data_IF_562569188680
#
_entry.id   IF_562569188680
#
_cell.length_a   1.000
_cell.length_b   1.000
_cell.length_c   1.000
_cell.angle_alpha   90.00
_cell.angle_beta   90.00
_cell.angle_gamma   90.00
#
_symmetry.space_group_name_H-M   'P 1'
#
loop_
_entity.id
_entity.type
_entity.pdbx_description
1 polymer ?
#
# COMPACT_ATOMS: atom_id res chain seq x y z
N UNK A 1 16.09 23.00 41.75
CA UNK A 1 16.98 23.44 41.52
C UNK A 1 17.61 22.57 40.60
N UNK A 2 17.61 21.60 39.35
CA UNK A 2 18.42 22.10 38.53
C UNK A 2 19.79 20.99 38.61
N UNK A 3 20.00 20.53 37.91
CA UNK A 3 20.53 20.28 36.55
C UNK A 3 21.20 18.56 35.76
N UNK A 4 20.62 18.58 35.14
CA UNK A 4 21.18 18.74 33.49
C UNK A 4 22.38 17.44 33.33
N UNK A 5 21.58 16.50 32.31
CA UNK A 5 22.43 16.17 30.90
C UNK A 5 23.30 15.09 30.95
N UNK A 6 23.37 13.92 30.70
CA UNK A 6 24.66 13.13 29.80
C UNK A 6 23.97 12.78 28.37
N UNK A 7 24.67 13.36 27.88
CA UNK A 7 24.43 13.40 26.13
C UNK A 7 25.98 13.14 25.53
N UNK A 8 26.27 12.90 25.34
CA UNK A 8 27.61 12.47 24.38
C UNK A 8 28.10 11.00 23.90
N UNK A 9 28.10 10.16 22.65
CA UNK A 9 29.24 10.28 21.64
C UNK A 9 28.75 10.14 20.15
N UNK A 10 29.25 11.23 19.54
CA UNK A 10 29.15 11.50 17.99
C UNK A 10 30.76 10.85 18.06
N UNK A 11 31.16 10.00 16.76
CA UNK A 11 31.88 9.80 16.29
C UNK A 11 32.73 10.51 15.03
N UNK A 12 33.76 10.74 15.13
CA UNK A 12 34.61 11.77 14.37
C UNK A 12 35.09 11.94 12.77
N UNK A 13 34.92 12.67 11.79
CA UNK A 13 35.69 12.95 10.51
C UNK A 13 37.30 12.68 10.83
N UNK A 14 37.83 12.12 9.33
CA UNK A 14 39.21 12.26 9.02
C UNK A 14 38.79 12.59 7.64
N UNK A 15 39.93 13.71 7.44
CA UNK A 15 39.97 14.41 5.64
C UNK A 15 41.81 14.86 5.96
N UNK A 16 42.82 14.17 5.22
CA UNK A 16 43.85 14.59 4.61
C UNK A 16 44.32 15.00 3.65
N UNK A 17 44.51 15.93 2.79
CA UNK A 17 45.31 16.33 1.74
C UNK A 17 46.26 16.06 1.77
N UNK A 18 46.99 15.88 -0.06
CA UNK A 18 47.90 16.08 -0.32
C UNK A 18 48.15 16.44 -1.67
N UNK A 19 48.55 17.20 -2.38
CA UNK A 19 48.52 18.02 -3.55
C UNK A 19 50.17 18.01 -3.52
N UNK A 20 50.42 17.85 -5.21
CA UNK A 20 51.62 18.28 -6.12
C UNK A 20 51.22 18.48 -7.89
N UNK A 21 51.95 19.66 -8.29
CA UNK A 21 51.73 19.53 -9.45
C UNK A 21 52.96 20.15 -10.66
N UNK A 22 52.41 20.47 -11.76
CA UNK A 22 53.37 20.82 -13.02
C UNK A 22 53.80 20.34 -13.77
N UNK A 23 53.87 20.18 -15.51
CA UNK A 23 54.39 21.63 -16.05
C UNK A 23 53.95 21.34 -17.23
N UNK A 24 52.92 22.05 -17.69
CA UNK A 24 53.32 23.46 -18.75
C UNK A 24 53.48 22.68 -20.53
N UNK A 25 53.14 22.68 -21.46
CA UNK A 25 53.51 23.16 -22.81
C UNK A 25 52.37 23.64 -23.88
N UNK A 26 52.50 24.77 -24.05
CA UNK A 26 51.99 26.09 -25.13
C UNK A 26 53.72 25.72 -25.82
N UNK A 27 53.08 26.38 -27.20
CA UNK A 27 52.45 26.89 -27.94
C UNK A 27 51.55 26.98 -29.08
N UNK A 28 50.92 27.46 -30.77
CA UNK A 28 50.88 29.04 -30.60
C UNK A 28 49.69 28.86 -31.94
N UNK A 29 48.95 30.21 -31.76
CA UNK A 29 48.36 30.64 -32.88
C UNK A 29 47.47 30.05 -34.08
N UNK A 30 46.89 30.57 -34.80
CA UNK A 30 46.51 32.00 -35.20
C UNK A 30 44.51 32.25 -35.31
N UNK A 31 44.56 33.87 -34.78
CA UNK A 31 43.20 34.42 -34.71
C UNK A 31 42.76 35.35 -36.41
N UNK A 32 42.40 35.26 -36.89
CA UNK A 32 42.01 36.36 -37.73
C UNK A 32 40.09 35.58 -38.51
N UNK A 33 39.16 36.66 -38.39
CA UNK A 33 38.94 38.02 -38.47
C UNK A 33 37.47 38.24 -38.84
N UNK A 34 36.54 39.17 -38.81
CA UNK A 34 35.61 39.52 -37.89
C UNK A 34 34.36 39.74 -39.84
N UNK A 35 32.97 39.11 -40.22
CA UNK A 35 31.96 40.45 -40.86
C UNK A 35 31.23 39.67 -41.31
N UNK A 36 29.68 39.98 -40.85
CA UNK A 36 28.43 39.88 -41.91
C UNK A 36 27.63 38.68 -41.96
N UNK A 37 26.40 39.14 -42.01
CA UNK A 37 25.01 39.16 -41.97
C UNK A 37 24.77 38.45 -43.32
N UNK A 38 23.39 38.33 -43.26
CA UNK A 38 22.96 37.96 -44.65
C UNK A 38 22.74 36.10 -44.99
N UNK A 39 21.61 35.22 -44.78
CA UNK A 39 20.72 34.54 -45.72
C UNK A 39 19.68 33.86 -45.12
N UNK A 40 18.07 34.55 -45.25
CA UNK A 40 17.26 32.85 -44.63
C UNK A 40 17.13 31.83 -45.61
N UNK A 41 17.18 30.72 -45.40
CA UNK A 41 16.70 29.54 -45.84
C UNK A 41 15.14 28.97 -45.00
N UNK A 42 14.52 29.23 -45.60
CA UNK A 42 13.27 28.46 -44.88
C UNK A 42 13.29 27.01 -45.51
N UNK A 43 12.13 26.40 -44.87
CA UNK A 43 11.85 24.98 -44.27
C UNK A 43 12.81 23.72 -44.86
N UNK A 44 11.67 22.97 -43.57
CA UNK A 44 12.38 21.73 -43.56
C UNK A 44 11.53 21.06 -42.06
N UNK A 45 10.33 21.39 -42.37
CA UNK A 45 9.27 20.70 -41.63
C UNK A 45 9.12 19.15 -41.36
N UNK A 46 9.86 18.92 -39.82
CA UNK A 46 9.31 17.26 -39.65
C UNK A 46 9.08 17.39 -38.31
N UNK A 47 7.56 17.18 -38.32
CA UNK A 47 6.73 16.91 -36.98
C UNK A 47 7.39 15.41 -36.36
N UNK A 48 8.25 15.70 -35.46
CA UNK A 48 8.43 14.48 -34.58
C UNK A 48 7.05 14.50 -33.91
N UNK A 49 5.91 14.38 -33.90
CA UNK A 49 4.98 13.65 -33.16
C UNK A 49 5.13 12.81 -31.96
N UNK A 50 5.15 13.87 -30.57
CA UNK A 50 5.25 12.96 -29.49
C UNK A 50 4.18 12.68 -29.40
N UNK A 51 3.06 11.53 -29.42
CA UNK A 51 2.22 11.48 -29.68
C UNK A 51 1.79 11.51 -28.07
N UNK A 52 1.22 12.30 -27.29
CA UNK A 52 1.11 12.64 -25.87
C UNK A 52 -0.08 12.35 -25.02
N UNK A 53 -0.26 10.24 -25.45
CA UNK A 53 -1.25 9.88 -24.50
C UNK A 53 -0.80 9.43 -23.47
N UNK A 54 -2.09 10.42 -22.70
CA UNK A 54 -2.11 10.69 -21.35
C UNK A 54 -3.18 9.82 -20.38
N UNK A 55 -2.53 8.90 -19.77
CA UNK A 55 -3.60 7.72 -18.87
C UNK A 55 -3.59 7.79 -17.34
N UNK A 56 -4.44 8.16 -16.51
CA UNK A 56 -4.70 7.14 -15.06
C UNK A 56 -4.34 7.60 -14.26
N UNK A 57 -3.96 6.78 -12.89
CA UNK A 57 -2.82 6.85 -12.68
C UNK A 57 -1.54 7.14 -13.43
N UNK A 58 -0.47 7.78 -12.94
CA UNK A 58 -0.35 8.65 -14.02
C UNK A 58 0.80 7.72 -15.51
N UNK A 59 -0.04 7.81 -16.48
CA UNK A 59 0.99 6.59 -17.47
C UNK A 59 -0.02 5.34 -16.75
N UNK A 60 -0.90 5.09 -16.59
CA UNK A 60 -1.20 3.70 -15.63
C UNK A 60 -2.28 3.39 -17.24
N UNK A 61 -2.08 1.81 -17.02
CA UNK A 61 -2.95 0.97 -18.02
C UNK A 61 -3.91 0.72 -17.30
N UNK A 62 -5.46 -0.09 -18.35
CA UNK A 62 -6.33 -0.52 -18.10
C UNK A 62 -6.50 -1.73 -16.63
N UNK A 63 -7.42 -1.48 -15.98
CA UNK A 63 -7.47 -2.47 -14.97
C UNK A 63 -7.46 -4.41 -15.38
N UNK A 64 -6.73 -4.80 -15.01
CA UNK A 64 -6.97 -6.52 -15.08
C UNK A 64 -8.04 -7.09 -14.09
N UNK A 65 -8.41 -8.25 -14.53
CA UNK A 65 -9.85 -8.47 -14.06
C UNK A 65 -9.66 -9.14 -12.39
N UNK A 66 -8.37 -9.33 -12.29
CA UNK A 66 -7.92 -9.65 -10.80
C UNK A 66 -8.23 -8.33 -9.69
N UNK A 67 -7.75 -6.74 -10.49
CA UNK A 67 -7.99 -6.18 -9.99
C UNK A 67 -9.12 -5.47 -9.86
N UNK A 68 -10.13 -5.33 -10.99
CA UNK A 68 -11.44 -5.08 -10.77
C UNK A 68 -12.44 -5.97 -9.89
N UNK A 69 -12.35 -7.29 -10.00
CA UNK A 69 -12.96 -8.06 -9.11
C UNK A 69 -12.68 -7.54 -7.27
N UNK A 70 -11.82 -6.94 -6.92
CA UNK A 70 -11.17 -6.35 -5.48
C UNK A 70 -11.38 -4.99 -5.53
N UNK A 71 -11.75 -3.76 -6.75
CA UNK A 71 -11.58 -2.42 -6.00
C UNK A 71 -12.99 -2.19 -6.32
N UNK A 72 -13.34 -1.54 -6.01
CA UNK A 72 -14.69 -0.32 -5.40
C UNK A 72 -14.76 1.09 -5.93
N UNK A 73 -15.60 1.75 -6.99
CA UNK A 73 -15.76 2.91 -6.60
C UNK A 73 -16.77 3.77 -5.91
N UNK A 74 -16.31 4.42 -5.38
CA UNK A 74 -17.02 5.43 -4.17
C UNK A 74 -17.57 6.82 -4.17
N UNK A 75 -17.83 6.98 -5.59
CA UNK A 75 -18.25 7.98 -6.63
C UNK A 75 -16.98 9.17 -6.54
N UNK A 76 -16.44 9.85 -5.57
CA UNK A 76 -15.31 10.94 -5.58
C UNK A 76 -13.88 9.85 -4.78
N UNK A 77 -14.16 8.73 -4.55
CA UNK A 77 -13.02 8.51 -3.98
C UNK A 77 -12.98 7.07 -4.47
N UNK A 78 -11.94 6.28 -3.94
CA UNK A 78 -11.56 4.52 -4.50
C UNK A 78 -11.66 4.06 -3.29
N UNK A 79 -11.86 2.47 -3.45
CA UNK A 79 -11.82 1.45 -2.17
C UNK A 79 -11.60 0.31 -2.45
N UNK A 80 -11.32 -0.96 -1.32
CA UNK A 80 -11.11 -1.97 -1.29
C UNK A 80 -12.28 -3.20 -0.88
N UNK A 81 -12.33 -4.19 -1.56
CA UNK A 81 -13.25 -5.04 -0.96
C UNK A 81 -11.73 -5.94 0.12
N UNK A 82 -11.74 -6.32 1.66
CA UNK A 82 -11.81 -6.52 3.09
C UNK A 82 -12.15 -7.85 3.09
N UNK A 83 -13.62 -7.58 2.64
CA UNK A 83 -14.55 -8.88 3.49
C UNK A 83 -16.05 -8.96 2.77
N UNK A 84 -16.53 -10.12 2.92
CA UNK A 84 -17.91 -10.20 2.21
C UNK A 84 -19.03 -8.77 2.62
N UNK A 85 -18.84 -8.23 3.44
CA UNK A 85 -19.53 -6.97 3.81
C UNK A 85 -19.13 -5.94 3.76
N UNK A 86 -17.97 -5.82 3.79
CA UNK A 86 -16.59 -4.70 4.04
C UNK A 86 -15.84 -3.93 2.93
N UNK A 87 -15.53 -2.48 2.63
CA UNK A 87 -14.69 -2.04 2.42
C UNK A 87 -13.84 -1.15 2.86
N UNK A 88 -12.28 -0.95 2.22
CA UNK A 88 -11.73 -0.90 3.11
C UNK A 88 -11.07 0.79 2.14
N UNK A 89 -11.53 2.02 2.40
CA UNK A 89 -11.21 3.50 2.11
C UNK A 89 -10.30 4.29 2.78
N UNK A 90 -9.78 5.50 2.66
CA UNK A 90 -9.09 6.81 3.25
C UNK A 90 -10.27 7.49 4.10
N UNK A 91 -10.12 7.74 5.05
CA UNK A 91 -10.98 8.53 6.28
C UNK A 91 -11.19 9.85 5.33
N UNK A 92 -10.34 10.60 4.78
CA UNK A 92 -10.37 12.03 3.95
C UNK A 92 -11.41 11.69 2.99
N UNK A 93 -11.81 10.54 2.25
CA UNK A 93 -13.11 10.76 1.57
C UNK A 93 -14.30 11.13 1.84
N UNK A 94 -14.22 11.34 3.50
CA UNK A 94 -15.36 11.59 4.27
C UNK A 94 -16.35 10.41 3.99
N UNK A 95 -16.56 9.05 3.95
CA UNK A 95 -17.58 8.40 4.01
C UNK A 95 -18.48 8.44 5.08
N UNK A 96 -20.00 8.42 4.56
CA UNK A 96 -21.33 8.94 5.29
C UNK A 96 -22.04 7.32 5.07
N UNK A 97 -22.88 7.36 6.01
CA UNK A 97 -24.07 6.14 6.01
C UNK A 97 -25.26 6.72 5.29
N UNK A 98 -25.61 6.01 4.41
CA UNK A 98 -27.24 6.72 3.71
C UNK A 98 -26.30 7.82 2.23
N UNK A 99 -24.64 8.20 2.50
CA UNK A 99 -24.59 9.25 0.99
C UNK A 99 -23.70 8.38 0.28
N UNK A 100 -22.70 7.59 1.10
CA UNK A 100 -21.59 7.02 0.14
C UNK A 100 -22.24 5.91 -0.31
N UNK A 101 -22.37 5.48 -1.65
CA UNK A 101 -22.76 4.62 -2.34
C UNK A 101 -21.57 3.94 -2.91
N UNK A 102 -21.54 2.68 -2.57
CA UNK A 102 -20.34 1.63 -3.37
C UNK A 102 -20.75 0.90 -5.07
N UNK A 103 -20.16 1.19 -6.05
CA UNK A 103 -19.88 0.43 -7.03
C UNK A 103 -19.15 -0.47 -7.48
N UNK A 104 -19.52 -1.52 -7.82
CA UNK A 104 -18.74 -3.08 -7.49
C UNK A 104 -17.81 -2.92 -9.39
N UNK A 105 -16.94 -3.75 -9.59
CA UNK A 105 -16.44 -4.32 -11.45
C UNK A 105 -16.29 -4.89 -11.82
N UNK A 106 -16.82 -5.61 -12.18
CA UNK A 106 -16.68 -7.07 -13.29
C UNK A 106 -16.14 -7.56 -14.16
N UNK A 107 -17.00 -6.79 -15.10
CA UNK A 107 -16.56 -7.33 -16.74
C UNK A 107 -15.84 -6.30 -17.35
N UNK A 108 -15.93 -4.93 -16.84
CA UNK A 108 -15.68 -3.95 -17.42
C UNK A 108 -14.89 -2.99 -16.79
N UNK A 109 -13.94 -2.55 -17.29
CA UNK A 109 -13.06 -1.51 -16.12
C UNK A 109 -13.78 -0.63 -15.75
N UNK A 110 -15.34 -0.24 -16.15
CA UNK A 110 -16.19 1.37 -15.53
C UNK A 110 -17.54 -0.05 -14.24
N UNK A 111 -17.82 1.11 -13.68
CA UNK A 111 -18.33 0.37 -12.57
C UNK A 111 -19.49 -0.31 -12.94
N UNK A 112 -20.04 -1.78 -12.51
CA UNK A 112 -21.61 -1.76 -12.65
C UNK A 112 -22.92 -1.08 -11.98
N UNK A 113 -24.15 -1.70 -12.28
CA UNK A 113 -25.19 -1.41 -11.76
C UNK A 113 -26.53 -2.61 -11.11
N UNK A 114 -26.38 -2.91 -9.91
CA UNK A 114 -27.01 -1.21 -9.66
C UNK A 114 -25.46 -1.20 -7.97
N UNK A 115 -25.81 -0.28 -7.70
CA UNK A 115 -24.68 -0.03 -6.69
C UNK A 115 -25.39 -0.24 -4.89
N UNK A 116 -24.59 -0.36 -4.04
CA UNK A 116 -24.96 -0.87 -2.59
C UNK A 116 -24.56 0.49 -1.58
N UNK A 117 -25.85 0.18 -0.68
CA UNK A 117 -25.57 1.48 0.65
C UNK A 117 -24.29 1.16 1.48
N UNK A 118 -23.89 1.78 1.89
CA UNK A 118 -23.08 1.61 3.23
C UNK A 118 -24.34 2.06 4.78
N UNK A 119 -23.97 1.34 5.67
CA UNK A 119 -25.02 0.96 6.56
C UNK A 119 -24.18 1.65 7.78
N UNK A 120 -22.67 1.66 7.89
CA UNK A 120 -21.96 1.46 9.02
C UNK A 120 -20.39 1.96 8.49
N UNK A 121 -19.65 2.89 8.84
CA UNK A 121 -18.47 3.91 8.42
C UNK A 121 -17.95 4.00 10.03
N UNK A 122 -16.78 3.21 10.49
CA UNK A 122 -15.70 2.94 11.21
C UNK A 122 -14.25 3.66 10.79
N UNK A 123 -14.30 4.78 11.41
CA UNK A 123 -12.86 5.59 11.07
C UNK A 123 -11.96 5.50 12.71
N UNK A 124 -10.67 5.49 12.55
CA UNK A 124 -9.72 4.72 13.49
C UNK A 124 -9.53 5.75 14.98
N UNK A 125 -9.89 5.00 16.15
CA UNK A 125 -9.95 6.44 16.99
C UNK A 125 -8.99 7.29 17.37
N UNK A 126 -9.19 8.55 17.49
CA UNK A 126 -8.71 9.64 17.52
C UNK A 126 -8.89 10.58 15.75
N UNK A 127 -8.90 10.12 14.73
CA UNK A 127 -9.23 10.24 13.46
C UNK A 127 -10.62 11.48 13.30
N UNK A 128 -10.35 12.47 12.90
CA UNK A 128 -11.72 13.28 12.59
C UNK A 128 -11.66 13.52 11.52
N UNK A 129 -11.77 13.20 10.20
CA UNK A 129 -11.74 13.43 8.77
C UNK A 129 -12.06 14.97 8.29
N UNK A 130 -12.77 15.37 9.43
CA UNK A 130 -13.85 16.61 9.00
C UNK A 130 -13.26 17.98 9.44
N UNK A 131 -11.91 17.47 10.59
CA UNK A 131 -11.04 18.69 11.01
C UNK A 131 -9.79 18.57 10.91
N UNK A 132 -9.61 17.46 9.56
CA UNK A 132 -8.35 17.47 8.69
C UNK A 132 -7.16 16.36 10.21
N UNK A 133 -8.31 15.61 10.87
CA UNK A 133 -7.28 15.39 12.16
C UNK A 133 -7.05 14.03 11.68
N UNK A 134 -6.24 13.38 11.08
CA UNK A 134 -5.87 12.05 10.05
C UNK A 134 -4.78 11.05 11.05
N UNK A 135 -4.37 11.48 12.37
CA UNK A 135 -3.49 10.66 13.27
C UNK A 135 -4.36 10.14 14.39
N UNK A 136 -3.79 8.80 14.48
CA UNK A 136 -4.60 8.16 15.82
C UNK A 136 -4.96 8.60 17.17
N UNK A 137 -5.42 8.40 17.83
CA UNK A 137 -5.30 8.62 19.33
C UNK A 137 -3.51 8.55 20.01
N UNK A 138 -2.85 7.38 19.01
CA UNK A 138 -1.69 7.26 19.31
C UNK A 138 -0.35 8.31 19.00
N UNK A 139 -0.94 9.06 17.78
CA UNK A 139 -0.43 10.07 17.23
C UNK A 139 0.40 9.62 16.01
N UNK A 140 -0.63 8.56 15.27
CA UNK A 140 0.17 8.05 14.48
C UNK A 140 -0.66 8.21 12.62
N UNK A 141 -0.29 7.91 11.94
CA UNK A 141 -1.32 8.39 10.88
C UNK A 141 -2.20 6.91 10.42
N UNK A 142 -3.43 7.39 10.02
CA UNK A 142 -4.55 6.72 10.10
C UNK A 142 -5.57 7.32 9.49
N UNK A 143 -4.87 7.80 7.82
CA UNK A 143 -5.83 8.31 7.05
C UNK A 143 -6.60 6.74 6.40
N UNK A 144 -7.59 6.36 7.26
CA UNK A 144 -8.54 4.77 6.47
C UNK A 144 -9.73 4.43 7.47
N UNK A 145 -10.49 3.93 7.00
CA UNK A 145 -11.92 4.03 7.11
C UNK A 145 -12.47 2.52 6.52
N UNK A 146 -13.27 1.99 7.24
CA UNK A 146 -13.87 0.62 7.12
C UNK A 146 -15.14 1.24 6.89
N UNK A 147 -15.80 0.40 5.40
CA UNK A 147 -17.52 1.19 5.49
C UNK A 147 -17.98 -0.70 5.37
N UNK A 148 -18.80 -0.80 6.20
CA UNK A 148 -20.07 -1.44 6.29
C UNK A 148 -21.00 -1.63 5.43
N UNK A 149 -21.39 -2.47 4.30
CA UNK A 149 -22.15 -2.67 3.01
C UNK A 149 -23.35 -3.16 3.59
N UNK A 150 -24.32 -2.79 3.21
CA UNK A 150 -25.58 -3.19 3.31
C UNK A 150 -26.46 -4.58 2.59
N UNK A 151 -25.40 -4.65 1.82
CA UNK A 151 -25.37 -6.19 0.99
C UNK A 151 -24.53 -6.83 0.95
N UNK A 152 -24.08 -8.19 0.57
CA UNK A 152 -22.79 -8.91 0.34
C UNK A 152 -22.13 -8.09 -0.93
N UNK A 153 -20.70 -8.60 -1.10
CA UNK A 153 -20.37 -8.19 -2.39
C UNK A 153 -20.72 -9.32 -3.90
N UNK A 154 -20.87 -8.96 -4.45
CA UNK A 154 -21.26 -10.20 -5.82
C UNK A 154 -20.64 -11.20 -5.99
N UNK A 155 -21.03 -11.92 -6.39
CA UNK A 155 -20.32 -13.07 -7.00
C UNK A 155 -19.38 -13.22 -7.69
N UNK A 156 -18.70 -11.80 -8.76
CA UNK A 156 -18.29 -11.38 -9.77
C UNK A 156 -17.08 -10.88 -8.66
N UNK A 157 -17.11 -10.58 -7.46
CA UNK A 157 -16.26 -9.86 -6.63
C UNK A 157 -15.31 -10.78 -5.77
N UNK A 158 -14.12 -10.50 -5.55
CA UNK A 158 -13.38 -11.22 -4.49
C UNK A 158 -12.85 -10.36 -3.48
N UNK A 159 -12.65 -11.13 -2.23
CA UNK A 159 -12.13 -10.47 -1.20
C UNK A 159 -10.34 -10.22 -1.01
N UNK A 160 -10.03 -9.33 -1.24
CA UNK A 160 -8.50 -9.13 -1.41
C UNK A 160 -8.15 -9.27 0.26
N UNK A 161 -6.78 -10.19 0.45
CA UNK A 161 -6.04 -10.62 1.68
C UNK A 161 -5.16 -9.25 1.93
N UNK A 162 -5.16 -8.84 3.23
CA UNK A 162 -4.68 -8.28 3.67
C UNK A 162 -2.33 -8.61 3.76
N UNK A 163 -2.44 -7.40 3.04
CA UNK A 163 -0.73 -7.80 3.33
C UNK A 163 -0.05 -8.31 4.92
N UNK A 164 0.75 -9.12 5.77
CA UNK A 164 1.19 -9.12 6.87
C UNK A 164 2.38 -8.74 6.83
N UNK A 165 3.43 -8.16 5.92
CA UNK A 165 4.59 -7.59 5.41
C UNK A 165 4.07 -6.27 5.47
N UNK A 166 4.94 -5.50 6.36
CA UNK A 166 5.40 -4.14 5.86
C UNK A 166 5.83 -4.02 4.38
N UNK A 167 5.64 -3.24 3.69
CA UNK A 167 6.31 -3.71 2.05
C UNK A 167 7.75 -3.37 1.81
N UNK A 168 8.17 -2.40 2.81
CA UNK A 168 9.53 -2.78 2.33
C UNK A 168 10.60 -1.10 1.60
N UNK A 169 11.64 -0.71 1.63
CA UNK A 169 12.05 -0.21 0.89
C UNK A 169 12.48 -1.36 -0.25
N UNK A 170 12.60 -0.83 -1.63
CA UNK A 170 12.69 -1.54 -2.82
C UNK A 170 12.03 -2.65 -3.56
N UNK A 171 10.70 -2.83 -2.59
CA UNK A 171 9.58 -3.59 -3.13
C UNK A 171 8.83 -2.71 -4.10
N UNK A 172 8.19 -3.21 -4.78
CA UNK A 172 7.07 -2.92 -6.27
C UNK A 172 5.94 -2.83 -5.83
N UNK A 173 4.99 -2.06 -5.60
CA UNK A 173 3.62 -1.97 -5.67
C UNK A 173 2.49 -1.41 -6.86
N UNK A 174 1.54 -2.49 -6.93
CA UNK A 174 0.52 -2.00 -7.69
C UNK A 174 -0.37 -1.14 -7.37
N UNK A 175 -0.69 -0.22 -7.91
CA UNK A 175 -1.45 1.00 -7.22
C UNK A 175 -2.45 0.27 -8.13
N UNK A 176 -3.95 0.70 -7.38
CA UNK A 176 -5.53 0.91 -8.73
C UNK A 176 -6.15 1.51 -8.00
N UNK A 177 -6.77 2.51 -9.02
CA UNK A 177 -7.66 3.79 -8.91
C UNK A 177 -8.74 3.81 -9.82
N UNK A 178 -9.55 5.00 -9.54
CA UNK A 178 -10.49 5.74 -10.85
C UNK A 178 -10.69 6.91 -10.69
N UNK A 179 -9.44 7.62 -10.46
CA UNK A 179 -9.49 8.98 -10.14
C UNK A 179 -8.82 9.30 -11.05
N UNK A 180 -9.15 11.11 -11.29
CA UNK A 180 -8.89 11.78 -12.97
C UNK A 180 -7.64 11.17 -13.45
N UNK A 181 -7.72 11.15 -15.26
CA UNK A 181 -6.50 10.92 -16.51
C UNK A 181 -6.08 11.77 -16.92
N UNK A 182 -4.93 11.85 -15.98
CA UNK A 182 -4.09 12.96 -16.17
C UNK A 182 -4.73 14.36 -16.48
N UNK A 183 -5.11 14.57 -15.49
CA UNK A 183 -5.34 16.02 -15.10
C UNK A 183 -7.16 16.10 -15.52
N UNK A 184 -7.39 15.31 -16.87
CA UNK A 184 -8.93 15.13 -17.21
C UNK A 184 -9.66 14.60 -16.62
N UNK A 185 -10.90 14.62 -17.08
CA UNK A 185 -12.51 14.02 -16.01
C UNK A 185 -12.64 12.84 -16.42
N UNK A 186 -12.41 12.02 -15.34
CA UNK A 186 -12.66 10.70 -15.51
C UNK A 186 -14.58 10.32 -15.65
N UNK A 187 -15.14 10.77 -16.43
CA UNK A 187 -16.88 11.15 -16.07
C UNK A 187 -17.52 9.24 -15.99
N UNK A 188 -17.05 8.52 -16.39
CA UNK A 188 -17.32 7.00 -16.66
C UNK A 188 -17.03 5.99 -15.33
N UNK A 189 -15.81 6.83 -14.40
CA UNK A 189 -14.97 6.05 -13.57
C UNK A 189 -14.39 5.01 -13.89
N UNK A 190 -13.73 5.64 -14.91
CA UNK A 190 -12.64 3.78 -15.52
C UNK A 190 -11.57 3.57 -14.67
N UNK A 191 -11.51 2.46 -14.32
CA UNK A 191 -10.54 1.98 -13.37
C UNK A 191 -9.28 1.43 -13.98
N UNK A 192 -8.26 1.75 -13.63
CA UNK A 192 -6.75 1.92 -14.29
C UNK A 192 -5.63 0.91 -13.06
N UNK A 193 -4.19 1.17 -13.32
CA UNK A 193 -3.63 0.47 -12.86
C UNK A 193 -2.08 0.86 -12.97
N UNK A 194 -0.92 1.36 -11.80
CA UNK A 194 0.36 1.22 -12.60
C UNK A 194 1.15 0.54 -10.98
N UNK A 195 2.60 0.36 -11.44
CA UNK A 195 3.44 -0.29 -10.85
C UNK A 195 4.32 1.37 -10.43
N UNK A 196 4.53 1.13 -9.06
CA UNK A 196 5.71 1.86 -8.62
C UNK A 196 6.46 1.54 -7.70
N UNK A 197 7.66 1.67 -7.25
CA UNK A 197 8.75 1.35 -6.08
C UNK A 197 8.15 1.60 -5.16
N UNK A 198 8.72 1.46 -3.89
CA UNK A 198 8.23 1.40 -2.80
C UNK A 198 9.52 2.37 -1.80
N UNK A 199 9.61 3.08 -1.46
CA UNK A 199 10.67 4.04 -0.68
C UNK A 199 11.07 4.06 0.95
N UNK A 200 10.29 3.86 1.90
CA UNK A 200 10.24 3.95 3.21
C UNK A 200 9.98 2.09 3.83
N UNK A 201 10.92 2.20 4.65
CA UNK A 201 10.65 1.15 5.40
C UNK A 201 10.58 1.05 6.97
N UNK A 202 10.60 2.91 7.57
CA UNK A 202 9.52 3.18 8.44
C UNK A 202 8.29 2.41 8.79
N UNK A 203 8.21 1.63 9.92
CA UNK A 203 7.00 0.78 10.12
C UNK A 203 6.28 1.35 10.93
N UNK A 204 6.58 2.51 11.89
CA UNK A 204 6.49 2.88 13.22
C UNK A 204 5.14 3.75 12.91
N UNK A 205 5.59 4.93 12.01
CA UNK A 205 4.86 6.09 11.75
C UNK A 205 3.23 5.69 11.05
N UNK A 206 2.86 4.68 10.67
CA UNK A 206 1.29 4.24 9.97
C UNK A 206 1.21 4.42 8.57
N UNK A 207 2.63 4.57 7.35
CA UNK A 207 2.16 5.08 6.65
C UNK A 207 3.55 4.59 6.09
N UNK A 208 3.66 4.45 4.66
CA UNK A 208 4.42 4.31 3.56
C UNK A 208 4.47 4.82 2.43
N UNK A 209 5.36 5.41 1.70
CA UNK A 209 6.25 6.03 0.99
C UNK A 209 6.46 5.17 -0.80
N UNK A 210 5.77 5.70 -1.91
CA UNK A 210 6.20 5.38 -3.31
C UNK A 210 7.38 6.38 -3.77
N UNK A 211 8.26 5.62 -4.67
CA UNK A 211 8.99 6.20 -5.73
C UNK A 211 8.40 7.47 -6.29
N UNK A 212 7.41 7.62 -6.58
CA UNK A 212 7.14 8.50 -8.10
C UNK A 212 5.29 8.40 -7.49
N UNK A 213 5.19 10.18 -8.07
CA UNK A 213 3.68 10.43 -7.12
C UNK A 213 2.42 10.52 -8.26
N UNK A 214 2.37 9.10 -8.75
CA UNK A 214 1.49 8.38 -10.29
C UNK A 214 0.25 8.68 -9.98
N UNK A 215 -0.57 9.77 -8.86
CA UNK A 215 -1.88 9.89 -8.45
C UNK A 215 -2.61 11.07 -9.32
N UNK A 216 -4.11 11.05 -8.60
CA UNK A 216 -4.92 11.88 -9.47
C UNK A 216 -6.07 11.92 -8.03
N UNK A 217 -7.05 12.78 -8.84
CA UNK A 217 -8.16 13.43 -7.86
C UNK A 217 -8.73 12.36 -8.10
N UNK A 218 -9.39 11.69 -7.14
CA UNK A 218 -10.00 10.57 -6.89
C UNK A 218 -9.76 8.90 -6.95
N UNK A 219 -8.32 8.82 -6.99
CA UNK A 219 -7.28 7.93 -6.33
C UNK A 219 -7.34 7.87 -5.08
N UNK A 220 -7.81 8.58 -4.16
CA UNK A 220 -8.05 8.88 -2.65
C UNK A 220 -8.69 7.51 -2.29
N UNK A 221 -7.73 6.69 -1.30
CA UNK A 221 -8.56 5.27 -0.84
C UNK A 221 -8.51 4.21 -1.56
N UNK A 222 -8.10 3.93 -2.93
CA UNK A 222 -7.61 3.10 -3.54
C UNK A 222 -6.47 2.32 -2.62
N UNK A 223 -6.23 1.03 -3.07
CA UNK A 223 -5.63 0.19 -2.84
C UNK A 223 -4.04 0.33 -3.59
N UNK A 224 -2.52 0.16 -2.45
CA UNK A 224 -1.85 -0.57 -3.18
C UNK A 224 -1.50 -1.93 -2.96
N UNK A 225 -1.25 -3.05 -4.32
CA UNK A 225 -0.89 -4.27 -3.66
C UNK A 225 0.15 -4.60 -3.79
N UNK A 226 0.62 -5.51 -2.66
CA UNK A 226 2.31 -5.79 -2.93
C UNK A 226 2.40 -7.40 -2.57
N UNK A 227 3.53 -8.00 -2.11
CA UNK A 227 3.44 -9.35 -2.25
C UNK A 227 2.47 -10.51 -3.00
N UNK A 228 2.41 -10.00 -4.09
CA UNK A 228 1.35 -10.65 -5.27
C UNK A 228 -0.04 -10.05 -5.37
N UNK A 229 -0.87 -10.28 -4.45
CA UNK A 229 -2.20 -9.25 -5.07
C UNK A 229 -3.05 -8.80 -3.28
N UNK A 230 -2.03 -8.81 -2.22
CA UNK A 230 -2.31 -8.26 -0.89
C UNK A 230 -2.07 -6.75 -0.62
N UNK A 231 -3.54 -6.13 -0.13
CA UNK A 231 -3.38 -5.01 0.13
C UNK A 231 -2.30 -4.33 1.55
N UNK A 232 -1.45 -3.54 0.99
CA UNK A 232 -0.74 -3.40 2.17
C UNK A 232 -1.05 -1.85 2.54
N UNK A 233 -1.77 -0.89 1.43
CA UNK A 233 -2.47 0.18 2.06
C UNK A 233 -3.43 1.24 1.15
N UNK A 234 -4.06 1.96 1.62
CA UNK A 234 -4.77 2.98 0.96
C UNK A 234 -3.85 4.20 0.77
N UNK A 235 -4.63 5.20 -0.16
CA UNK A 235 -3.96 6.15 -0.95
C UNK A 235 -4.41 7.42 0.22
N UNK A 236 -3.85 8.51 0.81
CA UNK A 236 -4.09 9.49 0.83
C UNK A 236 -3.54 10.47 0.08
N UNK A 237 -2.63 10.59 -0.53
CA UNK A 237 -2.31 11.61 -1.33
C UNK A 237 -0.88 11.62 -1.69
N UNK A 238 0.24 12.78 -2.16
CA UNK A 238 1.50 12.60 -2.26
C UNK A 238 2.19 13.77 -0.73
N UNK A 239 2.80 13.69 -0.93
CA UNK A 239 3.78 14.41 -0.09
C UNK A 239 5.52 14.79 -0.88
N UNK A 240 5.76 15.75 0.07
CA UNK A 240 7.76 16.16 0.03
C UNK A 240 8.53 15.52 0.48
N UNK A 241 9.22 14.24 0.51
CA UNK A 241 10.05 14.08 1.01
C UNK A 241 11.01 13.52 0.53
N UNK A 242 12.30 13.14 0.89
CA UNK A 242 13.79 12.99 0.36
C UNK A 242 13.64 13.17 -1.16
N UNK A 243 13.50 14.85 -1.56
CA UNK A 243 13.65 15.50 -2.39
C UNK A 243 12.82 15.30 -3.44
N UNK A 244 12.06 14.51 -3.26
CA UNK A 244 10.59 13.87 -5.10
C UNK A 244 9.18 14.10 -4.23
N UNK A 245 8.31 14.79 -5.44
CA UNK A 245 6.96 14.03 -4.49
C UNK A 245 6.57 12.66 -4.71
N UNK A 246 6.09 12.08 -3.29
CA UNK A 246 5.87 10.76 -3.29
C UNK A 246 3.90 10.33 -3.22
N UNK A 247 3.70 9.13 -3.17
CA UNK A 247 2.43 8.97 -3.07
C UNK A 247 2.45 8.40 -1.48
N UNK A 248 1.82 8.70 -0.94
CA UNK A 248 1.93 8.31 0.73
C UNK A 248 0.66 7.02 1.02
N UNK A 249 0.82 6.43 1.43
CA UNK A 249 -0.17 5.17 1.99
C UNK A 249 -0.47 5.11 3.28
N UNK A 250 -1.79 4.56 3.77
CA UNK A 250 -2.19 4.20 5.37
C UNK A 250 -1.39 3.05 5.19
N UNK A 251 -0.82 2.38 6.17
CA UNK A 251 -0.29 1.04 6.46
C UNK A 251 -1.46 0.14 6.78
N UNK A 252 -1.66 -0.89 6.26
CA UNK A 252 -2.58 -1.94 6.28
C UNK A 252 -2.50 -3.13 7.46
N UNK A 253 -1.06 -3.21 7.57
CA UNK A 253 -0.34 -3.91 7.93
C UNK A 253 -0.45 -3.60 9.48
N UNK A 254 0.41 -1.77 9.78
CA UNK A 254 0.05 -1.27 10.79
C UNK A 254 -1.25 -1.39 11.54
N UNK A 255 -2.09 -1.30 11.13
CA UNK A 255 -3.48 -0.70 11.48
C UNK A 255 -4.22 -2.48 11.23
N UNK A 256 -3.64 -3.68 11.00
CA UNK A 256 -4.26 -4.79 11.00
C UNK A 256 -5.27 -5.17 11.95
N UNK A 257 -4.99 -4.86 13.38
CA UNK A 257 -5.95 -5.30 14.39
C UNK A 257 -6.87 -4.59 14.76
N UNK A 258 -6.89 -3.18 14.10
CA UNK A 258 -7.82 -2.36 14.15
C UNK A 258 -8.95 -2.62 13.21
N UNK A 259 -8.47 -2.97 11.55
CA UNK A 259 -9.13 -3.54 10.53
C UNK A 259 -9.90 -5.17 10.45
N UNK A 260 -9.05 -5.62 11.35
CA UNK A 260 -9.52 -7.64 11.40
C UNK A 260 -11.00 -6.82 12.56
N UNK A 261 -10.56 -5.99 13.79
CA UNK A 261 -12.15 -5.70 14.60
C UNK A 261 -13.51 -5.29 13.71
N UNK A 262 -13.27 -4.24 13.18
CA UNK A 262 -13.98 -3.58 11.93
C UNK A 262 -14.36 -4.82 11.56
N UNK A 263 -14.07 -5.47 10.74
CA UNK A 263 -14.66 -6.40 9.80
C UNK A 263 -15.19 -7.96 10.66
N UNK A 264 -14.77 -7.98 12.02
CA UNK A 264 -15.34 -8.91 12.63
C UNK A 264 -14.33 -10.40 12.40
N UNK A 265 -13.30 -10.37 11.98
CA UNK A 265 -12.52 -11.21 11.79
C UNK A 265 -12.35 -11.59 13.57
N UNK A 266 -12.85 -13.25 13.53
CA UNK A 266 -12.23 -13.83 15.16
C UNK A 266 -10.82 -15.30 14.68
N UNK A 267 -11.13 -15.05 13.48
CA UNK A 267 -10.08 -16.47 13.06
C UNK A 267 -10.87 -17.74 13.41
N UNK A 268 -12.06 -17.99 14.38
CA UNK A 268 -12.38 -19.30 14.89
C UNK A 268 -13.32 -20.14 13.27
N UNK A 269 -13.66 -20.01 12.61
CA UNK A 269 -14.38 -20.59 11.64
C UNK A 269 -13.28 -21.38 10.39
N UNK A 270 -12.23 -21.31 10.39
CA UNK A 270 -11.72 -21.25 9.62
C UNK A 270 -10.83 -22.88 9.63
N UNK A 271 -10.78 -23.63 11.02
CA UNK A 271 -9.59 -24.29 11.73
C UNK A 271 -10.56 -25.56 12.16
N UNK A 272 -10.40 -26.48 11.55
CA UNK A 272 -11.09 -27.93 12.46
C UNK A 272 -10.53 -28.30 13.97
N UNK A 273 -9.74 -27.79 14.13
CA UNK A 273 -9.21 -27.63 15.45
C UNK A 273 -7.98 -26.31 15.53
N UNK A 274 -7.92 -26.37 17.28
CA UNK A 274 -7.57 -25.09 17.52
C UNK A 274 -6.80 -26.46 19.15
N UNK A 275 -5.72 -26.51 19.22
CA UNK A 275 -5.46 -27.27 20.48
C UNK A 275 -3.96 -26.33 20.61
N UNK A 276 -4.47 -26.22 22.58
CA UNK A 276 -2.84 -25.79 23.29
C UNK A 276 -2.38 -26.68 23.61
N UNK A 277 -0.75 -26.21 23.94
CA UNK A 277 0.62 -27.21 24.27
C UNK A 277 0.79 -28.08 22.91
N UNK A 278 0.22 -27.61 21.98
CA UNK A 278 0.81 -28.48 20.62
C UNK A 278 1.29 -27.83 19.56
N UNK A 279 2.67 -28.19 19.05
CA UNK A 279 3.09 -27.88 18.14
C UNK A 279 3.14 -28.99 17.25
N UNK A 280 2.87 -28.20 15.58
CA UNK A 280 3.24 -29.15 14.45
C UNK A 280 4.84 -29.27 14.39
N UNK A 281 4.93 -30.68 14.01
CA UNK A 281 6.08 -31.88 14.21
C UNK A 281 6.48 -31.93 12.56
N UNK A 282 5.96 -31.19 12.02
CA UNK A 282 6.60 -30.94 10.50
C UNK A 282 7.07 -29.18 10.26
N UNK A 283 8.24 -29.33 9.04
CA UNK A 283 9.17 -27.79 9.05
C UNK A 283 8.29 -27.01 8.65
N UNK A 284 8.08 -25.40 9.10
CA UNK A 284 7.57 -24.41 8.66
C UNK A 284 7.79 -24.18 7.56
N UNK A 285 6.94 -24.03 6.52
CA UNK A 285 7.24 -23.21 5.39
C UNK A 285 7.37 -22.06 5.02
N UNK A 286 6.83 -20.95 5.92
CA UNK A 286 6.62 -19.70 6.30
C UNK A 286 6.93 -19.50 7.79
N UNK A 287 7.01 -18.00 8.27
CA UNK A 287 7.18 -17.37 9.21
C UNK A 287 6.28 -15.65 9.19
N UNK A 288 5.77 -15.87 10.09
CA UNK A 288 5.04 -14.50 10.27
C UNK A 288 5.24 -14.00 12.25
N UNK A 289 5.32 -12.94 12.05
CA UNK A 289 5.81 -12.13 13.37
C UNK A 289 4.15 -11.74 13.86
N UNK A 290 3.90 -11.76 14.95
CA UNK A 290 2.55 -11.14 14.99
C UNK A 290 1.55 -12.04 16.65
N UNK A 291 0.84 -11.44 16.87
CA UNK A 291 -0.53 -12.43 17.73
C UNK A 291 -0.88 -13.09 17.17
N UNK A 292 -1.91 -13.98 17.94
CA UNK A 292 -2.01 -15.20 17.78
C UNK A 292 -3.31 -15.16 16.55
N UNK A 293 -4.12 -13.78 16.44
CA UNK A 293 -5.03 -13.14 15.36
C UNK A 293 -4.78 -13.46 14.57
N UNK A 294 -2.85 -12.73 14.00
CA UNK A 294 -2.28 -12.07 12.70
C UNK A 294 -2.30 -13.48 11.94
N UNK A 295 -1.46 -14.94 13.42
CA UNK A 295 -1.13 -15.80 12.96
C UNK A 295 -2.65 -17.10 12.09
N UNK A 296 -3.02 -16.58 12.71
CA UNK A 296 -4.86 -17.55 12.31
C UNK A 296 -5.18 -16.42 10.97
N UNK A 297 -5.14 -15.40 10.25
CA UNK A 297 -5.26 -14.52 9.35
C UNK A 297 -4.48 -14.96 8.38
N UNK A 298 -3.04 -15.00 8.13
CA UNK A 298 -1.91 -15.64 7.41
C UNK A 298 -2.28 -16.81 6.96
N UNK A 299 -2.06 -17.79 8.04
CA UNK A 299 -2.96 -19.08 7.67
C UNK A 299 -3.89 -19.19 6.53
N UNK A 300 -5.15 -18.67 7.29
CA UNK A 300 -6.24 -18.62 6.43
C UNK A 300 -6.22 -18.09 5.05
N UNK A 301 -5.79 -16.91 4.91
CA UNK A 301 -5.58 -16.15 3.78
C UNK A 301 -4.26 -16.65 2.60
N UNK A 302 -3.63 -18.04 2.93
CA UNK A 302 -2.60 -18.73 2.14
C UNK A 302 -3.22 -20.21 2.01
N UNK A 303 -3.13 -20.36 0.45
CA UNK A 303 -3.77 -21.12 0.50
C UNK A 303 -2.90 -22.86 0.31
N UNK A 304 -1.58 -22.46 0.39
CA UNK A 304 -0.51 -23.48 0.87
C UNK A 304 -0.71 -23.99 2.32
N UNK A 305 -1.35 -22.96 2.85
CA UNK A 305 -1.20 -23.49 4.75
C UNK A 305 -1.97 -24.33 4.85
N UNK A 306 -1.90 -25.14 5.71
CA UNK A 306 -3.10 -26.36 6.26
C UNK A 306 -3.04 -26.21 7.91
N UNK A 307 -1.91 -26.40 8.01
CA UNK A 307 -2.23 -25.87 10.10
C UNK A 307 -1.17 -24.56 10.05
N UNK A 308 -1.04 -24.00 11.53
CA UNK A 308 -0.22 -22.84 11.84
C UNK A 308 0.45 -23.56 13.42
N UNK A 309 1.19 -23.03 13.81
CA UNK A 309 1.85 -23.28 15.48
C UNK A 309 1.99 -21.67 15.72
N UNK A 310 1.86 -21.02 16.90
CA UNK A 310 1.74 -19.71 17.11
C UNK A 310 2.54 -19.73 18.69
N UNK A 311 3.39 -19.15 19.04
CA UNK A 311 4.09 -18.81 20.14
C UNK A 311 4.23 -18.02 20.98
N UNK A 312 3.10 -17.40 21.99
CA UNK A 312 2.44 -16.37 23.06
C UNK A 312 3.75 -15.85 23.54
N UNK A 313 3.83 -15.09 23.77
CA UNK A 313 5.06 -14.28 24.89
C UNK A 313 5.56 -13.20 23.81
N UNK A 314 7.37 -13.16 24.12
CA UNK A 314 7.29 -11.94 23.94
C UNK A 314 8.29 -11.55 22.45
N UNK A 315 8.32 -12.93 21.55
CA UNK A 315 8.57 -12.88 20.62
C UNK A 315 7.40 -12.86 19.57
N UNK A 316 6.25 -13.80 19.91
CA UNK A 316 4.52 -13.85 18.94
C UNK A 316 4.81 -14.58 17.80
N UNK A 317 5.53 -15.43 17.72
CA UNK A 317 6.15 -16.43 16.58
C UNK A 317 4.99 -17.10 16.02
N UNK A 318 4.53 -16.85 14.47
CA UNK A 318 3.54 -17.95 14.06
C UNK A 318 4.56 -18.71 13.02
N UNK A 319 4.34 -19.78 12.88
CA UNK A 319 4.99 -20.91 11.96
C UNK A 319 4.01 -21.56 11.19
N UNK A 320 3.91 -21.24 9.56
CA UNK A 320 3.20 -21.82 8.43
C UNK A 320 3.65 -23.35 8.42
N UNK A 321 2.60 -24.19 8.33
CA UNK A 321 2.67 -25.68 7.72
C UNK A 321 2.03 -25.74 6.53
N UNK A 322 2.55 -26.43 5.94
CA UNK A 322 2.33 -27.30 4.08
C UNK A 322 1.73 -28.50 4.42
N UNK A 323 2.70 -29.01 5.40
CA UNK A 323 2.84 -30.63 5.73
C UNK A 323 2.82 -30.57 7.52
N UNK A 324 2.55 -31.06 7.74
CA UNK A 324 2.07 -31.27 9.53
C UNK A 324 3.09 -32.88 9.60
N UNK A 325 3.84 -33.47 8.99
CA UNK A 325 4.59 -34.57 9.22
C UNK A 325 3.93 -35.24 10.29
N UNK A 326 4.34 -35.78 11.34
CA UNK A 326 3.92 -36.81 12.33
C UNK A 326 2.60 -36.21 12.88
N UNK A 327 2.05 -34.88 12.75
CA UNK A 327 1.25 -33.98 13.21
C UNK A 327 1.29 -33.46 14.52
N UNK A 328 0.48 -32.78 15.42
CA UNK A 328 0.82 -31.95 16.63
C UNK A 328 1.24 -32.98 17.67
N UNK A 329 2.60 -32.33 18.12
CA UNK A 329 3.32 -33.07 19.48
C UNK A 329 3.14 -32.39 20.26
N UNK A 330 3.20 -32.39 21.62
CA UNK A 330 3.03 -32.25 23.06
C UNK A 330 3.87 -31.42 23.39
N UNK A 331 3.74 -29.45 23.42
CA UNK A 331 4.83 -28.95 23.85
C UNK A 331 4.23 -27.24 24.58
N UNK A 332 4.97 -27.13 25.48
CA UNK A 332 4.74 -26.32 26.19
C UNK A 332 4.80 -24.18 25.59
N UNK A 333 3.54 -24.29 25.47
CA UNK A 333 3.63 -23.08 25.19
C UNK A 333 3.00 -22.07 23.67
N UNK A 334 2.61 -23.27 22.94
CA UNK A 334 2.44 -23.14 21.37
C UNK A 334 0.95 -23.51 21.55
N UNK A 335 0.28 -22.77 20.09
CA UNK A 335 -1.06 -22.83 19.93
C UNK A 335 -1.48 -23.44 18.64
N UNK A 336 -1.54 -24.75 18.30
CA UNK A 336 -1.44 -24.88 16.83
C UNK A 336 -2.84 -24.66 16.10
N UNK A 337 -3.79 -24.99 15.36
CA UNK A 337 -4.79 -24.69 14.28
C UNK A 337 -4.36 -25.67 13.20
N UNK A 338 -5.07 -26.07 12.73
CA UNK A 338 -5.43 -27.24 11.65
C UNK A 338 -6.58 -26.67 11.09
N UNK A 339 -6.66 -26.47 9.72
CA UNK A 339 -7.56 -25.84 8.75
C UNK A 339 -8.40 -27.15 8.80
#
# INVERSE_FOLDING_TARGET
MTSLLNLNRLHRMYATLGLLASAAFAPACVAEGVTGDEAALAAGDEAELVDSESSAIINGSAATAWMRQRVVSLGNCTGVIVSKNHVLTAAHCLPAVGTTKVRFYSTMNTPDTPETDVIDVAFKPGVDPWNDELDDSGGNFADIAVLTLANPIPSTSVVASLDLHYPGDDATGTQVGRGRHDGASNSTSLLKYATNGLYSDNVDDGYFYTNDDRINKGDSGGPIFTNGQRVSGVLWGYWWVAFAMRNKYTSTEYHLNWILDNIGYTGSGAYSQTLTNKLIDGWPYGFVSGDLRKCKYACQHDSQCIAYSHEGGGENNCYLYDDMGDGPVTYSGFTTGIK
#
